data_IF_129338676898
#
_entry.id   IF_129338676898
#
_cell.length_a   1.000
_cell.length_b   1.000
_cell.length_c   1.000
_cell.angle_alpha   90.00
_cell.angle_beta   90.00
_cell.angle_gamma   90.00
#
_symmetry.space_group_name_H-M   'P 1'
#
loop_
_entity.id
_entity.type
_entity.pdbx_description
1 polymer ?
#
# COMPACT_ATOMS: atom_id res chain seq x y z
N UNK A 1 -40.52 -8.96 11.42
CA UNK A 1 -40.40 -8.55 9.77
C UNK A 1 -38.99 -8.16 9.37
N UNK A 2 -38.69 -8.98 8.32
CA UNK A 2 -37.25 -8.94 7.87
C UNK A 2 -37.38 -10.25 6.43
N UNK A 3 -38.30 -10.23 5.74
CA UNK A 3 -38.29 -11.33 5.06
C UNK A 3 -37.88 -11.10 3.73
N UNK A 4 -36.78 -10.31 3.48
CA UNK A 4 -35.95 -9.86 2.02
C UNK A 4 -35.09 -10.51 2.02
N UNK A 5 -35.87 -12.02 0.70
CA UNK A 5 -34.88 -12.72 0.16
C UNK A 5 -33.87 -11.97 -0.46
N UNK A 6 -34.82 -10.80 -0.83
CA UNK A 6 -33.58 -10.48 -2.13
C UNK A 6 -32.50 -9.25 -1.73
N UNK A 7 -31.65 -9.65 -2.15
CA UNK A 7 -30.16 -9.15 -1.49
C UNK A 7 -30.26 -7.80 -2.87
N UNK A 8 -29.54 -6.65 -2.31
CA UNK A 8 -29.33 -5.81 -3.30
C UNK A 8 -28.36 -5.29 -4.30
N UNK A 9 -27.69 -6.55 -4.46
CA UNK A 9 -26.99 -6.90 -5.80
C UNK A 9 -27.50 -8.03 -7.08
N UNK A 10 -28.63 -8.87 -6.72
CA UNK A 10 -28.85 -9.69 -7.29
C UNK A 10 -30.67 -9.73 -6.31
N UNK A 11 -31.41 -11.14 -7.23
CA UNK A 11 -32.91 -11.80 -6.42
C UNK A 11 -32.48 -12.41 -5.11
N UNK A 12 -31.15 -12.72 -4.86
CA UNK A 12 -31.17 -13.58 -3.92
C UNK A 12 -29.77 -12.72 -3.08
N UNK A 13 -30.06 -13.53 -1.52
CA UNK A 13 -28.73 -13.03 -0.52
C UNK A 13 -27.75 -13.27 -0.79
N UNK A 14 -26.67 -12.57 -0.52
CA UNK A 14 -25.31 -13.14 -0.26
C UNK A 14 -25.25 -14.38 0.44
N UNK A 15 -24.20 -14.90 0.44
CA UNK A 15 -23.73 -15.96 1.63
C UNK A 15 -22.80 -15.55 2.51
N UNK A 16 -21.84 -14.71 1.60
CA UNK A 16 -20.84 -14.05 2.82
C UNK A 16 -21.90 -13.35 3.59
N UNK A 17 -22.97 -12.57 3.36
CA UNK A 17 -23.93 -11.79 4.50
C UNK A 17 -24.70 -12.32 5.48
N UNK A 18 -24.89 -13.95 5.11
CA UNK A 18 -25.70 -14.59 6.09
C UNK A 18 -24.83 -15.37 6.94
N UNK A 19 -23.12 -15.48 6.48
CA UNK A 19 -22.02 -15.52 7.25
C UNK A 19 -21.78 -14.58 8.13
N UNK A 20 -21.89 -13.51 8.18
CA UNK A 20 -21.61 -12.72 8.63
C UNK A 20 -22.87 -12.01 9.46
N UNK A 21 -23.93 -12.15 9.01
CA UNK A 21 -25.16 -11.98 9.76
C UNK A 21 -25.45 -13.12 10.85
N UNK A 22 -24.55 -14.50 11.30
CA UNK A 22 -24.60 -15.05 12.22
C UNK A 22 -23.25 -14.96 12.62
N UNK A 23 -22.34 -14.39 12.42
CA UNK A 23 -21.12 -13.79 13.51
C UNK A 23 -21.98 -13.23 14.50
N UNK A 24 -22.04 -12.09 14.01
CA UNK A 24 -22.58 -10.63 14.55
C UNK A 24 -23.55 -11.58 15.38
N UNK A 25 -24.66 -12.31 15.15
CA UNK A 25 -25.77 -12.98 16.04
C UNK A 25 -24.53 -13.83 17.44
N UNK A 26 -24.11 -14.81 17.11
CA UNK A 26 -22.93 -15.25 18.04
C UNK A 26 -22.08 -14.29 18.91
N UNK A 27 -22.05 -12.91 18.29
CA UNK A 27 -21.18 -12.41 19.07
C UNK A 27 -22.42 -11.02 19.77
N UNK A 28 -23.22 -10.64 19.70
CA UNK A 28 -24.99 -10.05 20.30
C UNK A 28 -25.32 -11.10 21.42
N UNK A 29 -25.49 -12.57 21.08
CA UNK A 29 -26.15 -13.59 21.80
C UNK A 29 -25.54 -13.44 23.24
N UNK A 30 -24.09 -13.64 22.85
CA UNK A 30 -23.30 -13.52 23.98
C UNK A 30 -22.88 -12.20 25.01
N UNK A 31 -23.60 -11.34 24.42
CA UNK A 31 -23.72 -9.62 25.17
C UNK A 31 -25.48 -10.12 26.25
N UNK A 32 -25.85 -10.38 25.20
CA UNK A 32 -27.65 -10.13 25.43
C UNK A 32 -28.24 -11.70 26.10
N UNK A 33 -27.60 -12.77 26.58
CA UNK A 33 -28.44 -13.91 27.34
C UNK A 33 -27.18 -14.43 27.87
N UNK A 34 -25.96 -13.48 28.26
CA UNK A 34 -24.98 -13.85 29.25
C UNK A 34 -24.85 -15.27 29.13
N UNK A 35 -24.64 -15.72 28.42
CA UNK A 35 -24.12 -17.31 27.98
C UNK A 35 -23.62 -17.06 26.70
N UNK A 36 -22.86 -18.47 26.34
CA UNK A 36 -22.11 -18.90 25.16
C UNK A 36 -22.65 -20.09 24.32
N UNK A 37 -22.83 -19.85 23.26
CA UNK A 37 -23.18 -21.03 22.01
C UNK A 37 -21.54 -21.84 21.98
N UNK A 38 -22.46 -22.57 22.79
CA UNK A 38 -21.23 -24.11 22.25
C UNK A 38 -20.37 -24.32 20.98
N UNK A 39 -19.36 -24.10 20.77
CA UNK A 39 -18.58 -24.18 19.74
C UNK A 39 -18.73 -25.45 18.91
N UNK A 40 -19.57 -26.69 19.43
CA UNK A 40 -19.97 -27.56 18.51
C UNK A 40 -20.83 -26.92 17.63
N UNK A 41 -22.18 -26.37 18.61
CA UNK A 41 -23.18 -25.66 17.41
C UNK A 41 -22.34 -24.96 16.77
N UNK A 42 -21.36 -23.85 17.06
CA UNK A 42 -21.47 -22.89 16.28
C UNK A 42 -20.44 -23.90 14.70
N UNK A 43 -19.98 -24.99 14.91
CA UNK A 43 -18.86 -25.32 14.09
C UNK A 43 -20.19 -26.50 13.32
N UNK A 44 -21.12 -26.74 13.38
CA UNK A 44 -22.36 -27.22 12.97
C UNK A 44 -23.21 -26.73 12.02
N UNK A 45 -22.85 -25.18 12.45
CA UNK A 45 -23.87 -24.26 11.79
C UNK A 45 -22.94 -23.23 10.48
N UNK A 46 -21.67 -23.62 10.86
CA UNK A 46 -21.14 -22.77 9.85
C UNK A 46 -20.60 -23.81 8.65
N UNK A 47 -20.91 -25.11 9.26
CA UNK A 47 -21.05 -26.40 8.32
C UNK A 47 -21.98 -26.62 7.31
N UNK A 48 -23.45 -26.23 8.26
CA UNK A 48 -24.58 -25.97 7.08
C UNK A 48 -24.60 -24.89 6.35
N UNK A 49 -24.31 -23.96 6.88
CA UNK A 49 -23.88 -22.95 5.93
C UNK A 49 -22.92 -22.74 4.45
N UNK A 50 -22.52 -24.07 4.94
CA UNK A 50 -21.44 -24.36 3.43
C UNK A 50 -21.93 -25.57 2.76
N UNK A 51 -22.81 -26.28 3.46
CA UNK A 51 -23.29 -27.10 2.51
C UNK A 51 -24.05 -27.01 1.36
N UNK A 52 -24.23 -28.21 0.32
CA UNK A 52 -24.98 -28.33 -0.10
C UNK A 52 -27.12 -28.17 -0.28
N UNK A 53 -27.00 -28.90 1.20
CA UNK A 53 -28.35 -28.52 1.76
C UNK A 53 -28.81 -27.34 1.66
N UNK A 54 -28.49 -26.31 2.08
CA UNK A 54 -28.64 -25.34 2.33
C UNK A 54 -29.12 -24.65 0.67
N UNK A 55 -28.08 -24.91 0.17
CA UNK A 55 -27.76 -24.49 -1.41
C UNK A 55 -29.23 -25.11 -2.36
N UNK A 56 -29.61 -26.47 -1.96
CA UNK A 56 -30.58 -26.90 -2.18
C UNK A 56 -32.36 -25.80 -1.69
N UNK A 57 -32.00 -25.50 -0.74
CA UNK A 57 -33.39 -25.24 0.02
C UNK A 57 -33.02 -23.39 -0.05
N UNK A 58 -32.34 -23.07 -0.22
CA UNK A 58 -32.02 -21.39 -0.50
C UNK A 58 -30.79 -20.97 -1.93
N UNK A 59 -31.07 -20.42 -3.04
CA UNK A 59 -30.91 -20.14 -4.14
C UNK A 59 -29.84 -19.01 -3.13
N UNK A 60 -28.46 -18.54 -3.41
CA UNK A 60 -27.72 -17.89 -2.21
C UNK A 60 -26.94 -16.82 -3.61
N UNK A 61 -26.25 -15.92 -4.00
CA UNK A 61 -25.87 -15.43 -4.79
C UNK A 61 -24.44 -15.14 -4.30
N UNK A 62 -23.21 -15.45 -5.40
CA UNK A 62 -21.48 -15.15 -4.76
C UNK A 62 -21.63 -13.78 -5.61
N UNK A 63 -22.60 -13.53 -6.49
CA UNK A 63 -22.83 -12.06 -7.01
C UNK A 63 -21.29 -10.96 -6.20
N UNK A 64 -20.45 -10.46 -6.71
CA UNK A 64 -20.19 -8.85 -6.22
C UNK A 64 -20.69 -7.93 -7.13
N UNK A 65 -20.82 -6.73 -6.36
CA UNK A 65 -20.64 -5.45 -7.04
C UNK A 65 -19.43 -4.87 -8.26
N UNK A 66 -19.98 -5.05 -9.07
CA UNK A 66 -18.87 -4.18 -9.99
C UNK A 66 -18.31 -3.07 -9.55
N UNK A 67 -16.85 -3.21 -9.87
CA UNK A 67 -16.07 -2.15 -8.82
C UNK A 67 -15.58 -1.29 -10.21
N UNK A 68 -16.12 -0.07 -10.46
CA UNK A 68 -14.71 0.51 -11.37
C UNK A 68 -13.63 0.38 -10.71
N UNK A 69 -12.71 0.07 -12.05
CA UNK A 69 -11.31 -0.15 -11.82
C UNK A 69 -10.97 1.25 -12.16
N UNK A 70 -10.03 1.58 -11.52
CA UNK A 70 -8.89 2.92 -11.73
C UNK A 70 -8.30 2.61 -13.50
N UNK A 71 -8.47 3.05 -14.25
CA UNK A 71 -7.50 2.79 -15.69
C UNK A 71 -5.76 3.50 -15.45
N UNK A 72 -5.21 3.67 -16.22
CA UNK A 72 -3.95 4.06 -16.14
C UNK A 72 -4.26 5.91 -16.76
N UNK A 73 -5.39 5.93 -16.92
CA UNK A 73 -5.76 7.43 -17.56
C UNK A 73 -6.29 8.31 -16.45
N UNK A 74 -6.92 7.41 -15.19
CA UNK A 74 -7.23 7.82 -14.05
C UNK A 74 -6.17 8.58 -13.25
N UNK A 75 -5.03 7.53 -13.31
CA UNK A 75 -3.88 7.96 -12.06
C UNK A 75 -3.13 8.84 -13.39
N UNK A 76 -3.05 9.36 -14.43
CA UNK A 76 -2.59 10.53 -15.43
C UNK A 76 -3.17 11.07 -15.45
N UNK A 77 -4.55 11.32 -14.81
CA UNK A 77 -5.23 12.80 -14.61
C UNK A 77 -5.27 13.36 -12.81
N UNK A 78 -5.31 12.68 -11.97
CA UNK A 78 -4.35 12.37 -10.50
C UNK A 78 -3.22 13.11 -10.71
N UNK A 79 -2.35 12.30 -11.28
CA UNK A 79 -0.89 13.12 -11.06
C UNK A 79 -0.25 14.70 -11.79
N UNK A 80 -0.91 14.60 -12.72
CA UNK A 80 -1.20 15.75 -13.68
C UNK A 80 -1.96 16.72 -12.87
N UNK A 81 -2.88 16.33 -12.14
CA UNK A 81 -3.54 17.37 -11.27
C UNK A 81 -2.80 18.04 -10.25
N UNK A 82 -2.32 17.08 -9.54
CA UNK A 82 -0.89 16.94 -8.44
C UNK A 82 -0.26 18.18 -8.82
N UNK A 83 0.89 17.98 -9.82
CA UNK A 83 1.41 18.75 -10.80
C UNK A 83 1.43 20.60 -11.13
N UNK A 84 -0.11 20.35 -11.42
CA UNK A 84 -0.42 21.54 -11.87
C UNK A 84 -1.07 22.76 -10.75
N UNK A 85 -0.34 21.65 -9.62
CA UNK A 85 -0.96 22.91 -8.34
C UNK A 85 -2.55 22.64 -8.16
N UNK A 86 -3.44 21.88 -8.63
CA UNK A 86 -4.74 22.13 -8.77
C UNK A 86 -5.42 21.16 -7.15
N UNK A 87 -4.57 20.82 -7.12
CA UNK A 87 -4.63 19.72 -5.78
C UNK A 87 -4.20 20.63 -4.27
N UNK A 88 -4.82 21.29 -3.38
CA UNK A 88 -3.98 21.63 -2.32
C UNK A 88 -3.13 21.09 -1.75
N UNK A 89 -1.80 21.19 -1.63
CA UNK A 89 -0.88 20.33 -0.27
C UNK A 89 -0.65 21.87 0.46
N UNK A 90 0.03 21.49 1.80
CA UNK A 90 0.57 22.70 2.16
C UNK A 90 2.47 22.58 1.75
N UNK A 91 2.99 21.43 1.24
CA UNK A 91 4.01 21.13 0.85
C UNK A 91 4.79 21.12 -0.29
N UNK A 92 6.08 21.13 -0.98
CA UNK A 92 6.21 20.33 -2.39
C UNK A 92 6.66 18.96 -2.06
N UNK A 93 6.71 18.44 -0.61
CA UNK A 93 7.33 17.19 -0.18
C UNK A 93 5.80 16.62 0.01
N UNK A 94 4.95 17.40 0.31
CA UNK A 94 3.75 16.35 0.33
C UNK A 94 3.21 15.63 -1.03
N UNK A 95 3.21 16.55 -1.94
CA UNK A 95 3.04 16.17 -3.43
C UNK A 95 3.09 15.46 -3.82
N UNK A 96 4.68 15.55 -3.97
CA UNK A 96 5.99 14.60 -4.19
C UNK A 96 5.15 12.90 -3.49
N UNK A 97 5.01 12.79 -2.61
CA UNK A 97 4.87 11.72 -1.51
C UNK A 97 3.15 11.40 -1.91
N UNK A 98 2.53 12.41 -2.40
CA UNK A 98 1.07 11.75 -3.03
C UNK A 98 1.43 11.14 -4.24
N UNK A 99 1.85 11.60 -4.84
CA UNK A 99 2.49 11.43 -6.64
C UNK A 99 2.92 9.75 -6.64
N UNK A 100 4.24 9.54 -5.72
CA UNK A 100 4.85 8.44 -5.33
C UNK A 100 3.96 7.63 -4.58
N UNK A 101 2.84 7.40 -3.99
CA UNK A 101 1.86 6.70 -3.52
C UNK A 101 1.08 5.91 -4.24
N UNK A 102 0.63 6.96 -5.39
CA UNK A 102 -0.65 6.90 -6.09
C UNK A 102 0.10 6.16 -7.42
N UNK A 103 1.21 6.36 -7.56
CA UNK A 103 1.54 5.78 -8.68
C UNK A 103 2.47 4.00 -8.27
N UNK A 104 2.75 3.77 -6.69
CA UNK A 104 3.09 3.06 -6.59
C UNK A 104 1.73 2.04 -6.58
N UNK A 105 0.89 2.28 -5.85
CA UNK A 105 -0.61 1.52 -5.62
C UNK A 105 -1.02 0.89 -6.67
N UNK A 106 -1.09 1.90 -7.90
CA UNK A 106 -1.23 1.58 -9.25
C UNK A 106 -0.32 0.19 -10.15
N UNK A 107 1.06 0.26 -9.22
CA UNK A 107 1.86 -0.30 -10.26
C UNK A 107 1.69 -1.56 -9.58
N UNK A 108 1.62 -1.89 -8.25
CA UNK A 108 1.65 -2.83 -6.90
C UNK A 108 0.56 -3.75 -7.09
N UNK A 109 -0.68 -2.86 -6.81
CA UNK A 109 -1.79 -3.01 -6.70
C UNK A 109 -2.20 -3.59 -5.59
N UNK A 110 -0.72 -2.92 -4.31
CA UNK A 110 -1.07 -2.66 -3.02
C UNK A 110 -2.64 -1.96 -2.74
N UNK A 111 -2.89 -2.23 -1.13
CA UNK A 111 -3.60 -1.51 -0.44
C UNK A 111 -2.62 -0.60 0.37
N UNK A 112 -3.64 1.00 0.52
CA UNK A 112 -3.04 2.16 1.01
C UNK A 112 -2.18 1.76 2.39
N UNK A 113 -3.12 0.94 2.99
CA UNK A 113 -2.61 0.97 4.19
C UNK A 113 -1.26 -0.26 4.12
N UNK A 114 -0.08 -0.77 3.31
CA UNK A 114 0.96 -1.44 2.94
C UNK A 114 2.29 -0.59 2.69
N UNK A 115 2.04 0.67 2.78
CA UNK A 115 2.23 1.85 1.98
C UNK A 115 2.51 3.18 3.14
N UNK A 116 1.35 3.56 3.59
CA UNK A 116 1.14 4.27 5.02
C UNK A 116 0.44 3.64 6.05
N UNK A 117 0.52 4.92 6.88
CA UNK A 117 -0.03 4.56 8.04
C UNK A 117 -1.77 4.25 7.95
N UNK A 118 -2.56 3.18 7.90
CA UNK A 118 -4.08 3.02 8.06
C UNK A 118 -4.79 3.73 9.73
N UNK A 119 -5.95 4.33 9.60
CA UNK A 119 -6.75 4.90 10.90
C UNK A 119 -6.32 3.75 11.86
N UNK A 120 -6.69 2.48 11.66
CA UNK A 120 -7.05 1.38 12.06
C UNK A 120 -5.70 0.96 13.13
N UNK A 121 -4.48 1.44 12.43
CA UNK A 121 -3.17 1.38 13.53
C UNK A 121 -2.60 2.55 13.38
N UNK A 122 -3.39 3.84 13.66
CA UNK A 122 -2.73 5.52 13.94
C UNK A 122 -1.95 4.93 15.05
N UNK A 123 -0.78 6.11 14.69
CA UNK A 123 0.07 5.96 15.97
C UNK A 123 1.11 4.82 16.15
N UNK A 124 1.07 3.64 15.37
CA UNK A 124 2.14 2.52 15.65
C UNK A 124 3.50 2.84 14.39
N UNK A 125 3.29 3.78 13.46
CA UNK A 125 3.88 3.99 12.47
C UNK A 125 4.46 3.00 11.80
N UNK A 126 3.20 1.86 11.48
CA UNK A 126 3.04 0.71 10.46
C UNK A 126 3.27 1.21 9.16
N UNK A 127 4.48 1.55 8.50
CA UNK A 127 4.03 2.07 7.15
C UNK A 127 5.55 1.16 6.09
N UNK A 128 5.19 1.95 5.06
CA UNK A 128 6.70 1.54 4.31
C UNK A 128 8.05 1.86 4.50
N UNK A 129 8.66 1.65 4.99
CA UNK A 129 10.08 2.28 5.45
C UNK A 129 11.38 2.27 5.05
N UNK A 130 12.39 2.95 4.88
CA UNK A 130 13.56 2.63 4.53
C UNK A 130 14.55 1.57 4.46
N UNK A 131 14.30 0.73 5.40
CA UNK A 131 14.96 -0.62 5.84
C UNK A 131 14.63 -1.50 4.56
N UNK A 132 12.99 -1.07 3.97
CA UNK A 132 11.98 -2.45 3.18
C UNK A 132 12.50 -2.12 1.56
N UNK A 133 13.28 -0.99 1.53
CA UNK A 133 13.84 -0.26 -0.05
C UNK A 133 15.60 -0.61 -0.14
N UNK A 134 15.71 -1.34 -0.76
CA UNK A 134 17.10 -2.20 -1.43
C UNK A 134 17.23 -0.93 -3.02
N UNK A 135 18.10 -0.57 -3.25
CA UNK A 135 18.77 -0.03 -4.00
C UNK A 135 19.79 -0.75 -5.04
N UNK A 136 19.77 -1.09 -6.52
CA UNK A 136 20.87 -1.91 -7.06
C UNK A 136 20.76 -1.16 -8.29
N UNK A 137 22.35 -1.00 -8.40
CA UNK A 137 23.15 -0.44 -9.74
C UNK A 137 23.22 -1.43 -10.09
N UNK A 138 22.93 -1.51 -11.59
CA UNK A 138 23.60 -2.50 -12.66
C UNK A 138 24.27 -1.62 -13.75
N UNK A 139 25.76 -2.26 -14.19
CA UNK A 139 26.49 -1.94 -15.22
C UNK A 139 25.12 -1.65 -15.94
N UNK A 140 25.66 -1.16 -17.10
CA UNK A 140 25.10 -0.87 -18.81
C UNK A 140 26.24 -1.32 -19.32
N UNK A 141 26.45 -2.56 -19.75
CA UNK A 141 27.50 -3.01 -20.79
C UNK A 141 27.17 -1.81 -22.50
N UNK A 142 26.42 -1.21 -22.75
CA UNK A 142 25.92 -0.67 -24.16
C UNK A 142 26.18 0.93 -23.86
N UNK A 143 25.57 1.50 -22.85
CA UNK A 143 26.07 2.96 -22.04
C UNK A 143 26.56 2.47 -21.03
N UNK A 144 27.98 2.39 -20.66
CA UNK A 144 28.68 2.60 -19.10
C UNK A 144 28.53 3.86 -18.39
N UNK A 145 28.30 4.79 -19.03
CA UNK A 145 28.11 5.92 -17.91
C UNK A 145 26.75 6.42 -17.52
N UNK A 146 25.81 5.47 -18.19
CA UNK A 146 24.02 4.82 -17.66
C UNK A 146 24.03 3.90 -17.23
N UNK A 147 23.94 3.28 -15.57
CA UNK A 147 23.87 2.01 -15.83
C UNK A 147 22.65 2.10 -15.15
N UNK A 148 21.89 1.11 -15.01
CA UNK A 148 20.53 0.54 -14.98
C UNK A 148 20.58 0.35 -13.19
N UNK A 149 19.58 1.46 -12.79
CA UNK A 149 19.17 1.71 -11.24
C UNK A 149 18.20 1.14 -11.10
N UNK A 150 17.70 0.70 -10.31
CA UNK A 150 16.71 0.16 -9.42
C UNK A 150 16.56 -0.06 -8.21
N UNK A 151 14.94 -0.10 -7.78
CA UNK A 151 14.34 0.03 -6.38
C UNK A 151 13.91 -1.12 -6.59
N UNK A 152 14.38 -2.04 -5.03
CA UNK A 152 13.45 -3.17 -4.54
C UNK A 152 12.71 -2.80 -3.50
N UNK A 153 11.57 -3.02 -3.37
CA UNK A 153 10.50 -2.61 -2.83
C UNK A 153 9.91 -3.92 -1.70
N UNK A 154 10.30 -3.85 -0.58
CA UNK A 154 9.81 -5.57 -0.05
C UNK A 154 8.84 -4.95 1.31
N UNK A 155 7.65 -5.38 0.74
CA UNK A 155 6.18 -5.14 1.26
C UNK A 155 5.59 -6.01 2.63
N UNK A 156 6.28 -5.72 3.72
CA UNK A 156 5.87 -6.57 5.19
C UNK A 156 4.65 -6.50 5.87
N UNK A 157 4.13 -5.38 5.11
CA UNK A 157 2.75 -5.03 5.81
C UNK A 157 1.58 -5.85 4.98
N UNK A 158 1.07 -7.18 5.24
CA UNK A 158 0.26 -8.01 4.02
C UNK A 158 -0.87 -8.30 5.17
N UNK A 159 -2.01 -8.18 4.51
CA UNK A 159 -3.69 -8.57 4.94
C UNK A 159 -3.19 -10.17 5.96
N UNK A 160 -3.84 -10.56 7.03
CA UNK A 160 -3.38 -11.50 7.68
C UNK A 160 -2.44 -11.96 8.15
N UNK A 161 -1.32 -11.15 7.66
CA UNK A 161 0.20 -11.66 8.02
C UNK A 161 0.87 -10.83 8.80
N UNK A 162 0.05 -10.05 9.12
CA UNK A 162 0.94 -8.63 10.13
C UNK A 162 1.75 -9.12 11.35
N UNK A 163 3.05 -8.38 11.95
CA UNK A 163 3.93 -9.31 12.25
C UNK A 163 4.31 -10.82 12.10
N UNK A 164 4.31 -10.75 10.60
CA UNK A 164 4.97 -12.13 10.54
C UNK A 164 5.95 -12.06 8.85
N UNK A 165 7.46 -11.93 9.71
CA UNK A 165 8.48 -11.45 9.10
C UNK A 165 8.94 -12.39 7.90
N UNK A 166 8.29 -13.61 7.91
CA UNK A 166 8.78 -14.17 7.04
C UNK A 166 7.57 -14.24 5.66
N UNK A 167 6.91 -13.51 5.36
CA UNK A 167 5.72 -13.04 4.74
C UNK A 167 6.04 -12.00 4.03
N UNK A 168 6.31 -11.59 2.81
CA UNK A 168 6.58 -10.50 1.86
C UNK A 168 6.64 -10.80 0.74
N UNK A 169 6.08 -9.19 0.15
CA UNK A 169 6.07 -9.40 -1.32
C UNK A 169 7.53 -8.32 -1.74
N UNK A 170 7.54 -8.84 -2.70
CA UNK A 170 8.81 -8.13 -3.49
C UNK A 170 8.31 -7.51 -4.87
N UNK A 171 8.87 -6.29 -5.38
CA UNK A 171 8.70 -5.49 -6.48
C UNK A 171 9.41 -4.82 -7.19
N UNK A 172 9.64 -4.81 -8.17
CA UNK A 172 10.77 -3.45 -8.84
C UNK A 172 10.30 -1.85 -9.33
N UNK A 173 10.49 -1.19 -8.87
CA UNK A 173 10.82 0.14 -9.22
C UNK A 173 11.90 0.57 -10.51
N UNK A 174 11.95 0.95 -11.53
CA UNK A 174 12.27 1.29 -12.68
C UNK A 174 12.31 2.69 -13.12
N UNK A 175 13.58 3.49 -13.57
CA UNK A 175 12.90 4.53 -14.28
C UNK A 175 12.31 4.08 -15.40
N UNK A 176 10.97 5.51 -15.13
CA UNK A 176 10.70 4.96 -16.02
C UNK A 176 10.56 6.25 -17.25
N UNK A 177 10.29 5.90 -18.90
CA UNK A 177 10.96 6.72 -19.69
C UNK A 177 10.66 8.34 -19.49
N UNK A 178 11.34 9.33 -20.48
CA UNK A 178 10.55 11.01 -20.02
C UNK A 178 9.33 11.49 -20.37
N UNK A 179 8.69 10.54 -21.25
CA UNK A 179 6.97 10.52 -21.48
C UNK A 179 6.75 10.36 -20.44
N UNK A 180 6.73 9.76 -19.55
CA UNK A 180 5.92 9.35 -18.21
C UNK A 180 6.61 9.65 -16.98
N UNK A 181 7.43 10.97 -17.09
CA UNK A 181 8.29 11.06 -15.79
C UNK A 181 7.42 11.64 -14.53
N UNK A 182 6.58 12.31 -15.19
CA UNK A 182 5.24 12.94 -13.91
C UNK A 182 4.80 11.50 -13.52
N UNK A 183 4.46 10.49 -13.59
CA UNK A 183 4.28 9.46 -13.51
C UNK A 183 5.32 8.57 -12.50
N UNK A 184 6.32 8.39 -12.45
CA UNK A 184 7.28 7.82 -12.49
C UNK A 184 7.55 8.09 -10.38
N UNK A 185 7.07 6.95 -10.06
CA UNK A 185 7.12 6.87 -8.70
C UNK A 185 8.96 6.45 -8.20
N UNK A 186 9.64 5.79 -9.26
CA UNK A 186 11.31 5.71 -9.40
C UNK A 186 11.47 7.03 -8.95
N UNK A 187 11.37 7.78 -9.62
CA UNK A 187 12.16 9.28 -9.53
C UNK A 187 11.35 10.12 -8.60
N UNK A 188 10.12 10.34 -8.13
CA UNK A 188 9.79 10.24 -6.66
C UNK A 188 10.41 9.64 -5.59
N UNK A 189 10.48 8.41 -5.24
CA UNK A 189 11.35 7.88 -4.37
C UNK A 189 12.52 8.14 -4.20
N UNK A 190 12.92 8.47 -5.84
CA UNK A 190 14.70 8.89 -5.73
C UNK A 190 14.87 10.25 -4.37
N UNK A 191 13.74 11.19 -5.18
CA UNK A 191 13.91 12.93 -4.13
C UNK A 191 13.30 12.12 -3.18
N UNK A 192 12.84 11.46 -2.65
CA UNK A 192 12.28 11.46 -1.33
C UNK A 192 13.75 10.24 -0.62
N UNK A 193 14.34 9.99 -0.93
CA UNK A 193 15.85 8.85 -0.74
C UNK A 193 16.56 9.96 -0.05
N UNK A 194 16.57 11.54 -1.61
CA UNK A 194 17.49 12.44 -1.05
C UNK A 194 17.43 13.13 -0.10
N UNK A 195 15.89 13.68 -0.41
CA UNK A 195 15.54 14.75 1.01
C UNK A 195 15.43 13.98 2.28
N UNK A 196 15.17 13.24 2.54
CA UNK A 196 15.76 12.22 3.96
C UNK A 196 17.73 11.93 4.09
N UNK A 197 18.26 12.33 3.27
CA UNK A 197 19.82 11.54 3.39
C UNK A 197 19.93 10.18 3.42
N UNK A 198 19.02 9.08 2.54
CA UNK A 198 18.87 8.01 3.04
C UNK A 198 20.45 7.05 2.63
N UNK A 199 21.17 7.58 1.52
CA UNK A 199 21.98 6.84 1.08
C UNK A 199 23.33 6.83 2.47
N UNK A 200 24.04 6.07 2.65
CA UNK A 200 25.21 6.04 3.38
C UNK A 200 26.31 7.14 2.33
N UNK A 201 26.62 6.47 1.30
CA UNK A 201 28.24 6.68 0.11
C UNK A 201 27.30 7.60 -0.64
N UNK A 202 26.10 7.80 -0.74
CA UNK A 202 26.07 8.76 -2.19
C UNK A 202 25.63 10.10 -1.64
N UNK A 203 25.86 11.10 -2.37
CA UNK A 203 25.35 12.52 -1.86
C UNK A 203 24.49 13.17 -2.74
N UNK A 204 24.75 12.82 -4.05
CA UNK A 204 23.52 13.46 -4.74
C UNK A 204 23.34 11.82 -6.24
N UNK A 205 22.45 12.38 -6.67
CA UNK A 205 21.69 11.69 -7.91
C UNK A 205 22.41 11.38 -8.97
N UNK A 206 23.91 12.27 -9.30
CA UNK A 206 24.65 11.88 -10.51
C UNK A 206 24.96 10.94 -10.01
N UNK A 207 25.55 10.75 -8.87
CA UNK A 207 26.50 9.65 -8.14
C UNK A 207 26.09 8.13 -8.87
N UNK A 208 24.57 8.28 -8.78
CA UNK A 208 23.70 6.58 -8.85
C UNK A 208 23.23 6.91 -10.47
N UNK A 209 22.83 7.89 -11.35
CA UNK A 209 22.17 7.85 -12.46
C UNK A 209 22.98 7.85 -13.65
N UNK A 210 24.04 8.84 -13.03
CA UNK A 210 25.24 9.13 -14.42
C UNK A 210 26.91 9.08 -13.06
N UNK A 211 27.54 8.03 -12.85
CA UNK A 211 28.50 8.25 -12.10
C UNK A 211 29.84 8.93 -13.26
N UNK A 212 30.53 9.38 -12.38
CA UNK A 212 31.77 10.30 -13.55
C UNK A 212 32.63 8.11 -13.51
N UNK A 213 32.34 7.54 -12.54
CA UNK A 213 33.42 6.48 -12.76
C UNK A 213 32.03 5.26 -13.13
N UNK A 214 31.68 4.30 -14.23
CA UNK A 214 30.93 3.72 -14.25
C UNK A 214 31.13 2.70 -13.39
N UNK A 215 29.99 2.00 -13.18
CA UNK A 215 30.31 1.01 -12.16
C UNK A 215 30.75 -0.53 -13.35
N UNK A 216 31.83 -1.45 -12.40
CA UNK A 216 31.44 -2.30 -13.74
C UNK A 216 30.93 -3.50 -12.68
N UNK A 217 30.68 -3.66 -12.09
CA UNK A 217 29.38 -4.41 -10.81
C UNK A 217 28.21 -4.14 -10.09
N UNK A 218 27.58 -5.00 -9.97
CA UNK A 218 26.80 -4.61 -9.09
C UNK A 218 26.34 -4.09 -8.18
N UNK A 219 26.60 -3.50 -7.88
CA UNK A 219 26.36 -2.18 -6.47
C UNK A 219 24.77 -2.14 -5.62
N UNK A 220 24.76 -2.44 -4.54
CA UNK A 220 23.82 -2.39 -3.40
C UNK A 220 24.47 -0.90 -2.61
N UNK A 221 23.70 0.19 -3.10
CA UNK A 221 23.53 1.44 -2.02
C UNK A 221 23.70 1.24 -1.07
N UNK A 222 24.01 1.35 0.19
CA UNK A 222 23.52 1.33 1.34
C UNK A 222 22.52 2.18 2.08
N UNK A 223 22.06 1.92 3.19
CA UNK A 223 20.79 3.06 3.79
C UNK A 223 21.24 3.18 4.77
N UNK A 224 21.55 4.25 5.18
CA UNK A 224 21.84 5.13 6.39
C UNK A 224 20.85 3.96 7.98
N UNK A 225 21.77 3.76 8.71
CA UNK A 225 21.03 2.86 9.86
C UNK A 225 20.00 4.30 10.41
N UNK A 226 20.38 5.05 10.86
CA UNK A 226 19.53 6.41 11.66
C UNK A 226 17.93 6.36 11.00
N UNK A 227 18.19 6.61 9.44
CA UNK A 227 17.07 6.79 9.14
C UNK A 227 16.30 5.20 8.63
N UNK A 228 16.96 4.10 8.53
CA UNK A 228 16.12 2.70 8.31
C UNK A 228 14.95 2.33 8.61
N UNK A 229 14.58 3.06 10.02
CA UNK A 229 13.06 2.47 10.65
C UNK A 229 12.39 3.96 10.47
N UNK A 230 12.73 4.95 9.79
CA UNK A 230 11.87 5.84 9.00
C UNK A 230 10.86 5.72 8.02
N UNK A 231 9.41 6.24 8.52
CA UNK A 231 8.55 5.51 6.72
C UNK A 231 9.03 6.34 6.04
N UNK A 232 8.83 6.15 4.69
CA UNK A 232 9.15 6.58 3.36
C UNK A 232 8.01 8.16 3.24
N UNK A 233 7.32 7.51 3.64
CA UNK A 233 5.69 8.55 3.65
C UNK A 233 5.66 9.05 4.81
N UNK A 234 5.92 10.37 5.09
CA UNK A 234 5.20 11.27 6.18
C UNK A 234 4.47 12.27 5.83
N UNK A 235 3.92 12.35 7.23
CA UNK A 235 2.39 13.25 7.77
C UNK A 235 3.43 14.80 7.44
N UNK A 236 2.15 15.39 7.09
CA UNK A 236 2.13 17.07 6.79
C UNK A 236 2.07 17.66 8.85
N UNK A 237 3.18 18.58 8.87
CA UNK A 237 2.60 19.09 10.25
C UNK A 237 2.84 20.47 10.49
N UNK A 238 2.27 21.25 10.66
CA UNK A 238 2.27 22.77 11.24
C UNK A 238 3.36 23.30 12.49
N UNK A 239 4.39 23.33 12.28
CA UNK A 239 5.39 23.45 12.92
C UNK A 239 6.23 25.11 12.86
N UNK A 240 6.21 25.77 14.06
CA UNK A 240 6.93 27.12 13.67
C UNK A 240 6.23 28.02 12.36
N UNK A 241 5.15 28.17 12.74
CA UNK A 241 3.94 29.00 11.83
C UNK A 241 4.37 28.73 10.26
N UNK A 242 4.56 27.24 9.66
CA UNK A 242 5.51 27.18 9.09
C UNK A 242 5.32 25.16 9.02
N UNK A 243 4.54 24.93 7.31
CA UNK A 243 3.91 23.57 6.89
C UNK A 243 5.15 22.92 6.45
N UNK A 244 5.45 21.90 7.33
CA UNK A 244 6.86 20.75 7.04
C UNK A 244 6.27 19.20 6.86
N UNK A 245 7.63 18.38 6.32
CA UNK A 245 6.99 17.16 6.67
C UNK A 245 7.62 16.50 7.81
N UNK A 246 6.98 15.88 8.46
CA UNK A 246 7.16 15.38 9.78
C UNK A 246 8.63 14.67 9.46
N UNK A 247 9.21 15.31 11.12
CA UNK A 247 9.96 13.96 10.91
C UNK A 247 10.37 12.53 11.07
N UNK A 248 9.13 12.08 11.61
CA UNK A 248 9.13 10.40 11.97
C UNK A 248 7.74 9.82 11.87
N UNK A 249 6.05 10.95 11.59
CA UNK A 249 5.35 10.15 11.79
C UNK A 249 5.19 9.68 10.02
N UNK A 250 4.10 8.80 10.07
CA UNK A 250 3.87 8.31 9.01
C UNK A 250 3.06 8.88 8.53
N UNK A 251 2.18 9.13 6.72
CA UNK A 251 1.39 9.52 6.73
C UNK A 251 0.11 8.64 6.92
N UNK A 252 -0.83 9.33 7.30
CA UNK A 252 -2.34 8.20 8.19
C UNK A 252 -3.24 8.59 7.40
N UNK A 253 -4.08 7.59 6.69
CA UNK A 253 -5.40 8.31 5.94
C UNK A 253 -6.43 6.55 6.44
#
# INVERSE_FOLDING_TARGET
>A
MAISFRGYIGEYCKKVTIDQYVRNMYAVFKRYAVTQILAETKLQVSAFLKSDQLEAIAPLTTACHKKNIASNIDITIITDTAWRGQLRFYTNGMRIQFVFVTALLAMSGDRPGAVIETQSYRGTNEALKWKDIKWVVVPNLSDPQHPHVHAVIRGTILKGFRLNDSKFREFFLNPEPNEYHPICAFSCLLYLAFRDNTFADILKPQQLLCPPIPPEHIHHPSTRPEVADLPVVRAEEYVDQTWSISASQAFTL
#
